data_IF_748338205415
#
_entry.id   IF_748338205415
#
_cell.length_a   1.000
_cell.length_b   1.000
_cell.length_c   1.000
_cell.angle_alpha   90.00
_cell.angle_beta   90.00
_cell.angle_gamma   90.00
#
_symmetry.space_group_name_H-M   'P 1'
#
loop_
_entity.id
_entity.type
_entity.pdbx_description
1 polymer ?
#
# COMPACT_ATOMS: atom_id res chain seq x y z
N UNK A 1 19.07 -2.70 -22.55
CA UNK A 1 20.47 -2.64 -21.34
C UNK A 1 21.42 -2.08 -21.11
N UNK A 2 21.30 -1.18 -20.40
CA UNK A 2 22.36 0.51 -20.06
C UNK A 2 23.83 0.03 -20.93
N UNK A 3 24.45 -0.95 -20.77
CA UNK A 3 25.45 -1.21 -20.89
C UNK A 3 25.98 -1.70 -22.24
N UNK A 4 24.62 -1.89 -22.88
CA UNK A 4 24.94 -1.88 -24.64
C UNK A 4 24.45 -0.69 -25.34
N UNK A 5 24.20 0.23 -24.42
CA UNK A 5 23.76 1.79 -25.64
C UNK A 5 25.25 2.32 -25.61
N UNK A 6 24.92 2.76 -26.98
CA UNK A 6 26.17 4.12 -27.43
C UNK A 6 26.21 4.76 -26.37
N UNK A 7 27.24 5.82 -26.19
CA UNK A 7 27.59 6.98 -25.77
C UNK A 7 26.57 7.99 -25.54
N UNK A 8 25.71 8.21 -26.72
CA UNK A 8 24.98 9.30 -26.64
C UNK A 8 23.73 8.61 -26.13
N UNK A 9 23.64 7.59 -26.36
CA UNK A 9 22.11 6.82 -25.76
C UNK A 9 22.23 6.79 -24.48
N UNK A 10 23.09 6.96 -24.01
CA UNK A 10 23.59 7.02 -22.44
C UNK A 10 23.24 7.64 -21.63
N UNK A 11 23.59 9.16 -22.69
CA UNK A 11 23.71 10.56 -22.15
C UNK A 11 22.00 11.29 -21.88
N UNK A 12 21.59 10.02 -22.75
CA UNK A 12 19.93 10.54 -22.50
C UNK A 12 18.94 9.61 -21.03
N UNK A 13 19.82 8.43 -21.02
CA UNK A 13 19.21 7.86 -19.92
C UNK A 13 19.53 8.26 -18.50
N UNK A 14 21.06 8.82 -18.29
CA UNK A 14 21.63 9.38 -17.29
C UNK A 14 21.44 10.73 -17.04
N UNK A 15 21.37 11.38 -15.10
CA UNK A 15 21.03 12.62 -14.71
C UNK A 15 21.97 13.21 -15.31
N UNK A 16 23.44 12.41 -14.79
CA UNK A 16 24.08 13.44 -15.44
C UNK A 16 25.73 12.47 -15.85
N UNK A 17 26.30 13.56 -16.97
CA UNK A 17 27.60 12.75 -16.82
C UNK A 17 28.93 13.82 -16.42
N UNK A 18 30.20 12.73 -15.96
CA UNK A 18 31.45 13.34 -15.71
C UNK A 18 32.31 13.56 -16.81
N UNK A 19 32.65 14.47 -17.55
CA UNK A 19 33.61 14.04 -18.06
C UNK A 19 34.93 13.73 -17.85
N UNK A 20 34.96 14.33 -16.80
CA UNK A 20 36.39 14.35 -16.00
C UNK A 20 37.05 12.96 -15.89
N UNK A 21 36.00 12.18 -15.17
CA UNK A 21 35.87 10.59 -14.42
C UNK A 21 35.43 9.69 -15.51
N UNK A 22 34.54 10.23 -16.31
CA UNK A 22 34.02 9.57 -17.13
C UNK A 22 33.07 8.53 -16.54
N UNK A 23 32.10 9.29 -15.97
CA UNK A 23 31.25 8.41 -15.05
C UNK A 23 29.93 8.84 -15.09
N UNK A 24 28.61 8.20 -15.02
CA UNK A 24 27.37 8.52 -15.24
C UNK A 24 26.69 8.13 -14.05
N UNK A 25 25.99 9.79 -13.47
CA UNK A 25 25.33 9.43 -12.67
C UNK A 25 23.98 9.04 -12.47
N UNK A 26 23.43 8.98 -11.12
CA UNK A 26 21.71 8.51 -11.24
C UNK A 26 21.78 8.64 -9.76
N UNK A 27 20.62 9.47 -9.71
CA UNK A 27 19.72 10.28 -8.73
C UNK A 27 18.75 9.08 -7.82
N UNK A 28 19.38 7.84 -8.07
CA UNK A 28 19.07 6.47 -7.60
C UNK A 28 19.60 5.66 -6.21
N UNK A 29 18.76 5.21 -5.74
CA UNK A 29 19.19 4.47 -4.74
C UNK A 29 20.37 3.50 -4.64
N UNK A 30 21.62 3.89 -3.93
CA UNK A 30 22.84 3.11 -4.21
C UNK A 30 22.65 1.91 -3.27
N UNK A 31 22.27 1.59 -2.55
CA UNK A 31 22.02 0.61 -1.55
C UNK A 31 20.76 -0.71 -2.56
N UNK A 32 20.35 -0.68 -3.31
CA UNK A 32 19.39 -1.30 -4.37
C UNK A 32 20.55 -1.36 -5.64
N UNK A 33 21.19 -0.63 -5.84
CA UNK A 33 22.10 -0.41 -6.95
C UNK A 33 23.05 -1.40 -7.01
N UNK A 34 23.22 -1.92 -6.17
CA UNK A 34 24.50 -3.12 -5.49
C UNK A 34 23.65 -4.39 -5.75
N UNK A 35 22.66 -4.70 -6.06
CA UNK A 35 22.18 -6.01 -6.30
C UNK A 35 21.97 -5.77 -7.98
N UNK A 36 21.67 -4.85 -8.80
CA UNK A 36 21.37 -4.44 -10.06
C UNK A 36 22.29 -5.17 -10.52
N UNK A 37 24.18 -4.56 -10.21
CA UNK A 37 25.33 -4.87 -10.47
C UNK A 37 25.81 -6.01 -10.69
N UNK A 38 25.70 -6.80 -9.00
CA UNK A 38 25.42 -8.12 -8.85
C UNK A 38 25.13 -9.35 -10.14
N UNK A 39 23.87 -8.43 -10.18
CA UNK A 39 23.19 -9.33 -11.80
C UNK A 39 23.42 -9.02 -13.32
N UNK A 40 24.10 -8.13 -13.03
CA UNK A 40 25.59 -7.74 -13.67
C UNK A 40 26.39 -8.41 -14.61
N UNK A 41 27.19 -8.39 -13.07
CA UNK A 41 28.43 -9.59 -13.47
C UNK A 41 27.97 -11.41 -12.74
N UNK A 42 26.86 -11.54 -11.99
CA UNK A 42 26.71 -13.16 -11.93
C UNK A 42 25.95 -13.44 -13.06
N UNK A 43 25.05 -12.55 -13.56
CA UNK A 43 23.73 -13.01 -14.04
C UNK A 43 22.90 -13.68 -13.62
N UNK A 44 22.89 -13.69 -12.20
CA UNK A 44 21.70 -14.52 -11.12
C UNK A 44 21.51 -13.38 -10.27
N UNK A 45 20.11 -12.98 -10.86
CA UNK A 45 19.42 -12.51 -9.75
C UNK A 45 18.80 -13.16 -8.60
N UNK A 46 19.12 -12.52 -7.56
CA UNK A 46 18.78 -12.72 -6.07
C UNK A 46 18.16 -11.79 -5.28
N UNK A 47 16.86 -11.90 -4.73
CA UNK A 47 16.29 -11.04 -4.07
C UNK A 47 17.03 -11.03 -2.42
N UNK A 48 17.37 -9.52 -2.56
CA UNK A 48 17.70 -9.09 -0.63
C UNK A 48 16.43 -9.05 -0.16
N UNK A 49 16.63 -9.56 1.74
CA UNK A 49 15.63 -9.27 2.21
C UNK A 49 16.13 -8.56 3.00
N UNK A 50 16.61 -7.54 3.35
CA UNK A 50 16.52 -6.53 3.65
C UNK A 50 16.05 -5.02 2.90
N UNK A 51 15.46 -5.33 1.77
CA UNK A 51 15.26 -4.42 0.70
C UNK A 51 14.11 -4.59 0.79
N UNK A 52 13.06 -3.42 1.04
CA UNK A 52 11.31 -3.67 -0.05
C UNK A 52 10.98 -3.89 -1.24
N UNK A 53 10.58 -5.51 -1.04
CA UNK A 53 10.38 -5.45 -2.70
C UNK A 53 9.50 -4.42 -3.89
N UNK A 54 8.85 -3.65 -3.12
CA UNK A 54 8.32 -2.76 -3.72
C UNK A 54 9.51 -2.41 -4.56
N UNK A 55 10.20 -1.87 -3.65
CA UNK A 55 11.38 -0.63 -4.47
C UNK A 55 12.28 -1.50 -5.26
N UNK A 56 12.45 -2.63 -4.85
CA UNK A 56 13.56 -3.57 -5.58
C UNK A 56 12.81 -3.58 -7.06
N UNK A 57 11.39 -3.74 -6.89
CA UNK A 57 10.63 -3.93 -8.77
C UNK A 57 10.80 -2.58 -8.95
N UNK A 58 10.46 -1.24 -8.80
CA UNK A 58 10.47 -0.27 -9.28
C UNK A 58 11.74 0.62 -9.89
N UNK A 59 13.22 -0.36 -9.41
CA UNK A 59 14.36 -0.53 -9.78
C UNK A 59 14.90 -1.27 -10.73
N UNK A 60 14.45 -2.84 -10.71
CA UNK A 60 14.39 -3.71 -11.58
C UNK A 60 13.74 -3.19 -13.36
N UNK A 61 12.46 -2.41 -12.91
CA UNK A 61 11.58 -2.07 -14.15
C UNK A 61 12.29 -1.18 -14.61
N UNK A 62 13.21 0.30 -14.17
CA UNK A 62 14.07 1.42 -14.40
C UNK A 62 15.61 0.53 -15.12
N UNK A 63 15.94 -0.01 -14.71
CA UNK A 63 17.07 -1.14 -15.15
C UNK A 63 16.75 -2.03 -16.01
N UNK A 64 15.62 -2.18 -16.41
CA UNK A 64 14.97 -2.98 -17.14
C UNK A 64 15.66 -4.29 -17.41
N UNK A 65 15.30 -5.16 -16.31
CA UNK A 65 15.75 -6.43 -15.99
C UNK A 65 14.68 -6.55 -15.45
N UNK A 66 13.70 -8.14 -16.78
CA UNK A 66 12.71 -8.55 -16.24
C UNK A 66 13.06 -9.79 -14.78
N UNK A 67 11.67 -9.43 -13.85
CA UNK A 67 11.50 -10.11 -12.95
C UNK A 67 11.69 -11.66 -12.69
N UNK A 68 11.51 -12.11 -14.28
CA UNK A 68 11.16 -13.22 -14.65
C UNK A 68 12.50 -14.57 -14.14
N UNK A 69 13.78 -13.41 -14.66
CA UNK A 69 15.28 -14.10 -14.41
C UNK A 69 15.65 -14.00 -12.83
N UNK A 70 14.75 -13.96 -11.58
CA UNK A 70 14.82 -13.71 -10.38
C UNK A 70 14.88 -15.73 -10.55
N UNK A 71 15.67 -16.11 -9.68
CA UNK A 71 16.61 -16.93 -9.32
C UNK A 71 15.49 -18.06 -8.32
N UNK A 72 15.49 -19.57 -8.82
CA UNK A 72 14.47 -20.40 -7.99
C UNK A 72 14.34 -20.18 -6.67
N UNK A 73 15.59 -20.18 -5.67
CA UNK A 73 15.37 -19.47 -4.36
C UNK A 73 15.14 -18.38 -3.66
N UNK A 74 14.64 -17.27 -4.52
CA UNK A 74 14.24 -16.07 -4.64
C UNK A 74 12.66 -16.10 -5.27
N UNK A 75 13.05 -16.81 -6.09
CA UNK A 75 11.20 -16.64 -6.71
C UNK A 75 10.07 -16.67 -5.47
N UNK A 76 8.81 -16.04 -5.21
CA UNK A 76 8.18 -15.95 -4.60
C UNK A 76 7.46 -17.11 -4.94
N UNK A 77 7.31 -18.46 -3.78
CA UNK A 77 6.75 -19.54 -3.91
C UNK A 77 5.33 -18.86 -3.91
N UNK A 78 4.93 -18.86 -4.93
CA UNK A 78 3.58 -19.03 -5.64
C UNK A 78 2.69 -20.12 -4.71
N UNK A 79 2.16 -19.61 -4.07
CA UNK A 79 1.33 -20.51 -2.85
C UNK A 79 0.39 -21.30 -3.82
N UNK A 80 0.78 -22.35 -4.25
CA UNK A 80 -0.14 -23.04 -4.72
C UNK A 80 -0.69 -23.97 -3.25
N UNK A 81 -1.59 -23.07 -3.07
CA UNK A 81 -2.48 -23.70 -2.13
C UNK A 81 -3.37 -21.92 -2.00
N UNK A 82 -4.02 -21.16 -2.54
CA UNK A 82 -5.78 -20.36 -2.58
C UNK A 82 -6.48 -20.85 -3.73
N UNK A 83 -7.24 -21.38 -2.99
CA UNK A 83 -8.26 -22.13 -3.73
C UNK A 83 -8.63 -21.13 -5.12
N UNK A 84 -9.15 -21.41 -6.12
CA UNK A 84 -10.33 -21.22 -6.73
C UNK A 84 -10.62 -19.86 -7.33
N UNK A 85 -10.86 -19.91 -8.99
CA UNK A 85 -10.96 -18.03 -9.57
C UNK A 85 -10.63 -17.33 -9.26
N UNK A 86 -9.81 -16.35 -9.93
CA UNK A 86 -10.37 -16.12 -11.67
C UNK A 86 -9.41 -16.07 -12.40
N UNK A 87 -9.35 -16.35 -14.09
CA UNK A 87 -8.82 -16.02 -14.58
C UNK A 87 -9.43 -14.41 -14.97
N UNK A 88 -8.53 -13.99 -14.79
CA UNK A 88 -8.06 -12.40 -16.04
C UNK A 88 -7.42 -11.37 -15.67
N UNK A 89 -6.75 -11.41 -16.97
CA UNK A 89 -5.37 -10.48 -16.75
C UNK A 89 -5.24 -9.07 -16.07
N UNK A 90 -4.33 -8.85 -15.66
CA UNK A 90 -3.44 -7.69 -15.27
C UNK A 90 -2.19 -8.01 -14.63
N UNK A 91 -1.34 -7.33 -15.03
CA UNK A 91 -0.26 -6.94 -14.25
C UNK A 91 -0.06 -5.90 -12.77
N UNK A 92 -1.05 -5.57 -12.64
CA UNK A 92 -1.38 -5.40 -11.46
C UNK A 92 -1.15 -6.51 -10.15
N UNK A 93 -1.81 -7.41 -9.88
CA UNK A 93 -1.89 -8.28 -9.05
C UNK A 93 -0.69 -8.67 -8.89
N UNK A 94 0.45 -8.63 -9.41
CA UNK A 94 1.60 -8.85 -9.34
C UNK A 94 2.24 -7.73 -8.32
N UNK A 95 2.09 -6.57 -8.88
CA UNK A 95 1.96 -5.47 -7.67
C UNK A 95 1.37 -5.81 -6.31
N UNK A 96 0.60 -6.27 -6.21
CA UNK A 96 -0.35 -6.37 -4.79
C UNK A 96 0.68 -7.51 -4.15
N UNK A 97 0.54 -8.82 -4.61
CA UNK A 97 1.53 -9.38 -4.33
C UNK A 97 2.91 -9.85 -3.65
N UNK A 98 3.65 -8.72 -4.74
CA UNK A 98 5.23 -8.45 -4.14
C UNK A 98 4.97 -7.16 -3.03
N UNK A 99 4.04 -6.56 -2.68
CA UNK A 99 3.96 -5.19 -1.90
C UNK A 99 3.77 -6.06 -0.46
N UNK A 100 3.21 -7.07 -0.31
CA UNK A 100 2.78 -8.21 0.83
C UNK A 100 3.47 -9.27 0.92
N UNK A 101 4.71 -9.45 1.60
CA UNK A 101 4.93 -11.39 1.40
C UNK A 101 4.14 -12.00 1.98
N UNK A 102 3.31 -12.84 1.39
CA UNK A 102 2.87 -13.58 1.75
C UNK A 102 2.84 -14.64 2.71
N UNK A 103 4.32 -14.71 3.62
CA UNK A 103 4.64 -15.17 4.49
C UNK A 103 4.42 -14.31 5.95
N UNK A 104 3.99 -13.01 5.57
CA UNK A 104 4.42 -11.96 7.29
C UNK A 104 3.38 -12.66 8.02
N UNK A 105 2.20 -13.53 8.10
CA UNK A 105 1.46 -13.88 9.13
C UNK A 105 1.47 -15.09 9.88
N UNK A 106 2.39 -15.72 8.11
CA UNK A 106 2.31 -17.52 8.72
C UNK A 106 2.93 -17.84 9.85
N UNK A 107 3.71 -17.44 10.38
CA UNK A 107 4.64 -17.83 11.99
C UNK A 107 3.83 -17.41 12.63
N UNK A 108 2.38 -16.80 13.19
CA UNK A 108 1.57 -16.29 14.31
C UNK A 108 -0.04 -16.64 14.09
N UNK A 109 0.06 -17.34 15.57
CA UNK A 109 -1.62 -17.48 15.74
C UNK A 109 -2.60 -16.55 15.50
N UNK A 110 -3.35 -17.39 14.65
CA UNK A 110 -4.73 -16.82 13.97
C UNK A 110 -4.00 -15.76 12.63
N UNK A 111 -2.77 -15.87 12.25
CA UNK A 111 -2.42 -15.33 11.15
C UNK A 111 -3.25 -15.01 9.88
N UNK A 112 -4.28 -16.19 9.66
CA UNK A 112 -5.36 -15.80 8.49
C UNK A 112 -6.64 -14.87 9.13
N UNK A 113 -7.16 -14.47 10.25
CA UNK A 113 -7.80 -13.83 10.84
C UNK A 113 -7.47 -12.36 10.53
N UNK A 114 -5.70 -12.13 11.29
CA UNK A 114 -5.55 -10.94 11.44
C UNK A 114 -4.87 -10.46 9.92
N UNK A 115 -4.53 -11.48 8.88
CA UNK A 115 -4.25 -10.86 7.13
C UNK A 115 -5.56 -10.32 6.88
N UNK A 116 -7.03 -11.06 7.52
CA UNK A 116 -8.67 -10.72 6.67
C UNK A 116 -8.65 -9.54 7.18
N UNK A 117 -8.39 -9.30 8.53
CA UNK A 117 -8.72 -7.89 9.07
C UNK A 117 -7.36 -6.13 8.54
N UNK A 118 -6.27 -7.21 8.47
CA UNK A 118 -5.27 -6.36 7.68
C UNK A 118 -5.84 -5.96 6.56
N UNK A 119 -6.08 -6.71 5.67
CA UNK A 119 -6.19 -6.34 4.06
C UNK A 119 -8.08 -5.64 3.95
N UNK A 120 -8.80 -6.15 4.88
CA UNK A 120 -9.86 -5.66 4.85
C UNK A 120 -9.50 -4.44 5.93
N UNK A 121 -9.12 -3.02 6.25
CA UNK A 121 -8.25 -2.21 6.31
C UNK A 121 -7.66 -1.51 5.33
N UNK A 122 -6.53 -2.04 4.90
CA UNK A 122 -5.67 -1.81 4.25
C UNK A 122 -6.07 -1.27 2.16
N UNK A 123 -7.22 -1.96 2.17
CA UNK A 123 -7.65 -2.29 0.89
C UNK A 123 -9.18 -2.29 0.92
N UNK A 124 -10.01 -1.20 1.06
CA UNK A 124 -11.48 -0.83 0.40
C UNK A 124 -12.07 -1.78 -0.61
N UNK A 125 -11.44 -1.75 -1.75
CA UNK A 125 -11.72 -2.15 -3.15
C UNK A 125 -11.58 -3.73 -3.29
N UNK A 126 -11.54 -4.15 -2.26
CA UNK A 126 -10.89 -6.01 -2.60
C UNK A 126 -11.83 -6.68 -2.45
N UNK A 127 -13.09 -6.60 -1.90
CA UNK A 127 -14.29 -7.25 -1.96
C UNK A 127 -15.57 -6.27 -1.73
N UNK A 128 -16.67 -7.45 -2.30
CA UNK A 128 -17.99 -6.13 -1.90
C UNK A 128 -18.06 -6.32 -0.77
N UNK A 129 -17.95 -7.26 -0.03
CA UNK A 129 -17.78 -7.37 2.03
C UNK A 129 -17.15 -5.72 2.99
N UNK A 130 -15.69 -5.31 1.32
CA UNK A 130 -15.05 -4.47 2.10
C UNK A 130 -16.17 -2.95 1.53
N UNK A 131 -16.27 -3.07 0.29
CA UNK A 131 -17.07 -1.93 0.32
C UNK A 131 -18.38 -1.67 1.30
N UNK A 132 -19.25 -2.67 1.57
CA UNK A 132 -20.61 -2.30 2.15
C UNK A 132 -20.05 -1.80 4.17
N UNK A 133 -18.57 -2.44 4.44
CA UNK A 133 -18.17 -2.07 5.89
C UNK A 133 -17.75 -0.47 5.68
N UNK A 134 -16.92 -0.50 4.59
CA UNK A 134 -16.50 1.33 4.73
C UNK A 134 -17.21 2.14 4.45
N UNK A 135 -18.59 1.67 3.20
CA UNK A 135 -19.91 2.48 3.46
C UNK A 135 -20.69 3.00 4.64
N UNK A 136 -20.76 1.88 5.89
CA UNK A 136 -21.49 1.50 6.49
C UNK A 136 -20.24 2.68 7.77
N UNK A 137 -19.40 2.73 8.14
CA UNK A 137 -18.24 3.37 8.62
C UNK A 137 -18.15 4.87 8.02
N UNK A 138 -18.33 5.46 6.56
CA UNK A 138 -18.49 6.65 6.90
C UNK A 138 -19.95 7.23 6.80
N UNK A 139 -21.19 6.46 6.52
CA UNK A 139 -22.09 7.08 6.94
C UNK A 139 -22.60 7.52 8.52
N UNK A 140 -21.79 6.14 9.22
CA UNK A 140 -21.69 6.32 10.90
C UNK A 140 -20.98 7.79 11.30
N UNK A 141 -20.19 8.08 10.40
CA UNK A 141 -19.30 9.24 11.00
C UNK A 141 -20.21 10.57 10.12
N UNK A 142 -20.81 10.26 9.22
CA UNK A 142 -21.52 11.50 9.00
C UNK A 142 -22.87 11.45 9.68
N UNK A 143 -23.49 10.67 10.60
CA UNK A 143 -24.75 10.53 11.55
C UNK A 143 -24.09 11.05 12.67
N UNK A 144 -23.13 10.98 13.01
CA UNK A 144 -22.19 11.64 14.19
C UNK A 144 -22.15 13.02 14.18
N UNK A 145 -21.19 13.68 13.25
CA UNK A 145 -21.35 15.01 12.31
C UNK A 145 -22.38 15.45 12.79
N UNK A 146 -23.53 15.02 12.16
CA UNK A 146 -25.06 15.97 11.78
C UNK A 146 -25.71 16.03 13.37
N UNK A 147 -25.55 15.32 14.03
CA UNK A 147 -26.05 15.15 15.34
C UNK A 147 -25.14 15.84 16.27
N UNK A 148 -23.63 15.89 15.96
CA UNK A 148 -23.22 17.10 16.94
C UNK A 148 -23.32 18.70 16.46
N UNK A 149 -23.44 18.77 15.24
CA UNK A 149 -24.34 19.74 14.32
C UNK A 149 -25.69 20.37 14.94
N UNK A 150 -26.25 19.20 14.89
CA UNK A 150 -27.65 19.39 15.15
C UNK A 150 -27.92 19.68 17.10
N UNK A 151 -26.74 18.95 18.24
CA UNK A 151 -26.60 19.56 19.34
C UNK A 151 -26.05 20.95 19.89
N UNK A 152 -25.27 21.26 18.91
CA UNK A 152 -24.95 22.60 18.68
C UNK A 152 -25.58 23.76 18.02
N UNK A 153 -26.77 23.72 18.02
CA UNK A 153 -28.07 24.64 17.47
C UNK A 153 -28.59 24.60 18.51
N UNK A 154 -28.60 25.99 19.25
CA UNK A 154 -29.76 26.40 20.33
C UNK A 154 -31.26 26.15 20.14
N UNK A 155 -31.53 26.38 18.80
CA UNK A 155 -33.15 26.75 18.28
C UNK A 155 -33.55 25.06 18.56
N UNK A 156 -32.74 23.85 18.50
CA UNK A 156 -33.37 22.56 18.82
C UNK A 156 -33.44 22.16 20.55
N UNK A 157 -32.23 23.16 21.15
CA UNK A 157 -32.02 23.40 22.84
C UNK A 157 -33.70 23.27 23.50
N UNK A 158 -34.54 23.88 22.95
CA UNK A 158 -35.96 23.77 23.64
C UNK A 158 -36.58 22.95 24.02
N UNK A 159 -35.77 22.69 24.92
CA UNK A 159 -36.52 21.66 26.39
C UNK A 159 -36.33 21.98 27.57
N UNK A 160 -35.95 23.02 28.05
CA UNK A 160 -36.12 23.70 29.00
C UNK A 160 -37.43 24.87 29.08
N UNK A 161 -38.68 24.60 28.50
CA UNK A 161 -39.81 25.10 29.25
C UNK A 161 -40.30 24.17 30.46
N UNK A 162 -39.53 24.67 31.74
CA UNK A 162 -39.98 24.43 33.13
C UNK A 162 -41.65 24.63 32.29
N UNK A 163 -42.08 23.76 33.00
CA UNK A 163 -43.90 23.85 32.88
C UNK A 163 -44.44 25.33 34.15
N UNK A 164 -45.08 26.29 33.32
CA UNK A 164 -45.37 27.56 34.38
C UNK A 164 -45.51 27.17 35.58
N UNK A 165 -46.42 26.08 35.08
CA UNK A 165 -47.35 25.41 37.40
C UNK A 165 -45.97 25.33 38.54
N UNK A 166 -45.12 24.94 37.88
CA UNK A 166 -43.39 24.71 38.95
C UNK A 166 -43.21 25.99 39.72
N UNK A 167 -43.14 26.94 38.78
CA UNK A 167 -42.49 28.31 39.32
C UNK A 167 -43.59 28.70 40.03
N UNK A 168 -44.73 29.15 39.75
CA UNK A 168 -45.98 29.35 40.83
C UNK A 168 -46.26 28.24 41.88
N UNK A 169 -45.87 27.24 42.02
CA UNK A 169 -45.59 26.61 43.75
C UNK A 169 -44.63 26.78 44.18
N UNK A 170 -43.86 27.62 43.46
CA UNK A 170 -42.35 27.95 44.45
C UNK A 170 -42.60 29.57 45.25
N UNK A 171 -43.17 30.41 44.31
CA UNK A 171 -44.01 31.50 44.72
C UNK A 171 -44.96 31.17 46.18
N UNK A 172 -45.55 30.42 46.49
CA UNK A 172 -46.93 30.62 47.23
C UNK A 172 -46.32 29.53 48.53
N UNK A 173 -45.02 28.95 49.10
CA UNK A 173 -44.70 28.63 50.19
C UNK A 173 -43.10 29.17 50.17
#
# INVERSE_FOLDING_TARGET
MFCKKSHIERLTDCDSYFEHSHEYYFERSPIIFEYIIDYYITGKLHRPMDVCPIRLRYELDFWRIPVSLMSVCCRFEDGKKAHGMQNNNNNDQVYLELSCPPNLFDKVWMGKARLIIWTFFENPRSSIAAKILSLLSAVFVLLSLAGLILSSMPEFQTNDMIPHWSLQALEIW
#
